data_IF_953725551905
#
_entry.id   IF_953725551905
#
_cell.length_a   1.000
_cell.length_b   1.000
_cell.length_c   1.000
_cell.angle_alpha   90.00
_cell.angle_beta   90.00
_cell.angle_gamma   90.00
#
_symmetry.space_group_name_H-M   'P 1'
#
loop_
_entity.id
_entity.type
_entity.pdbx_description
1 polymer ?
#
# COMPACT_ATOMS: atom_id res chain seq x y z
N UNK A 1 7.03 4.20 52.12
CA UNK A 1 5.72 3.83 52.20
C UNK A 1 5.18 2.35 52.05
N UNK A 2 5.71 1.43 51.22
CA UNK A 2 5.41 -0.01 50.62
C UNK A 2 5.96 -0.56 52.56
N UNK A 3 7.26 -0.56 52.87
CA UNK A 3 7.83 -0.52 54.10
C UNK A 3 7.00 -0.47 55.49
N UNK A 4 6.11 0.22 55.39
CA UNK A 4 5.13 0.81 56.42
C UNK A 4 3.83 -0.03 56.01
N UNK A 5 3.34 -0.15 55.03
CA UNK A 5 2.49 -0.86 54.17
C UNK A 5 2.43 -2.53 54.79
N UNK A 6 3.45 -2.74 55.01
CA UNK A 6 4.11 -4.21 55.24
C UNK A 6 3.79 -4.58 56.80
N UNK A 7 4.71 -4.09 57.42
CA UNK A 7 4.55 -3.51 59.10
C UNK A 7 3.23 -3.57 59.31
N UNK A 8 2.25 -2.69 58.85
CA UNK A 8 0.81 -2.52 59.29
C UNK A 8 -0.24 -3.81 59.02
N UNK A 9 0.36 -4.30 57.65
CA UNK A 9 -0.45 -5.55 57.35
C UNK A 9 -0.13 -6.72 57.90
N UNK A 10 1.12 -6.82 58.40
CA UNK A 10 1.30 -8.12 59.18
C UNK A 10 1.98 -9.19 57.96
N UNK A 11 2.15 -8.81 57.26
CA UNK A 11 2.88 -9.41 55.60
C UNK A 11 4.39 -9.90 56.01
N UNK A 12 5.07 -11.30 56.22
CA UNK A 12 6.32 -11.84 56.10
C UNK A 12 6.93 -11.28 54.88
N UNK A 13 6.90 -11.05 54.02
CA UNK A 13 6.72 -10.33 52.73
C UNK A 13 6.14 -9.80 52.01
N UNK A 14 7.29 -8.65 50.97
CA UNK A 14 6.19 -8.08 50.21
C UNK A 14 7.34 -7.81 48.90
N UNK A 15 6.72 -7.61 47.77
CA UNK A 15 7.88 -7.26 46.54
C UNK A 15 7.40 -6.27 45.36
N UNK A 16 8.07 -5.65 44.94
CA UNK A 16 7.10 -4.19 43.77
C UNK A 16 8.81 -4.60 42.91
N UNK A 17 8.61 -4.12 41.30
CA UNK A 17 9.33 -3.84 40.55
C UNK A 17 9.71 -2.28 40.16
N UNK A 18 10.76 -1.99 40.04
CA UNK A 18 11.12 -0.61 39.99
C UNK A 18 12.25 -0.44 38.63
N UNK A 19 11.75 0.66 37.89
CA UNK A 19 13.26 0.47 36.57
C UNK A 19 14.14 1.74 37.69
N UNK A 20 15.53 0.90 37.32
CA UNK A 20 16.80 1.80 38.07
C UNK A 20 17.77 1.98 36.59
N UNK A 21 18.33 2.82 37.29
CA UNK A 21 19.73 3.23 35.88
C UNK A 21 21.03 2.98 36.73
N UNK A 22 21.50 1.66 36.11
CA UNK A 22 22.81 1.50 36.76
C UNK A 22 23.99 3.01 36.39
N UNK A 23 24.58 2.56 37.51
CA UNK A 23 25.82 3.73 37.56
C UNK A 23 26.25 4.53 36.53
N UNK A 24 26.09 5.65 36.42
CA UNK A 24 26.48 6.42 34.77
C UNK A 24 25.29 6.72 34.62
N UNK A 25 23.94 6.44 34.57
CA UNK A 25 23.07 6.77 33.94
C UNK A 25 22.48 6.30 32.43
N UNK A 26 23.04 5.18 32.50
CA UNK A 26 23.67 4.50 30.84
C UNK A 26 22.75 3.46 30.80
N UNK A 27 21.91 2.51 31.55
CA UNK A 27 21.12 1.72 31.22
C UNK A 27 19.54 1.26 31.98
N UNK A 28 18.57 1.29 31.24
CA UNK A 28 17.57 1.07 32.04
C UNK A 28 17.67 -0.66 32.71
N UNK A 29 17.30 -0.51 33.72
CA UNK A 29 17.35 -1.97 34.44
C UNK A 29 15.76 -2.12 35.35
N UNK A 30 15.08 -3.15 35.35
CA UNK A 30 14.18 -3.70 35.90
C UNK A 30 14.46 -4.15 37.00
N UNK A 31 14.23 -3.47 38.32
CA UNK A 31 14.82 -4.34 39.12
C UNK A 31 13.79 -4.79 40.24
N UNK A 32 13.38 -6.22 40.52
CA UNK A 32 12.62 -7.00 41.66
C UNK A 32 13.21 -6.48 43.14
N UNK A 33 12.58 -6.00 43.76
CA UNK A 33 13.29 -5.56 45.41
C UNK A 33 12.29 -6.47 45.87
N UNK A 34 12.67 -7.30 46.71
CA UNK A 34 12.03 -7.91 47.90
C UNK A 34 12.42 -7.93 49.12
N UNK A 35 11.23 -7.74 49.91
CA UNK A 35 12.21 -7.55 51.45
C UNK A 35 10.91 -8.46 52.33
N UNK A 36 11.68 -9.40 52.98
CA UNK A 36 11.54 -10.09 54.01
C UNK A 36 11.61 -9.92 55.40
N UNK A 37 10.49 -10.23 56.07
CA UNK A 37 10.50 -9.71 57.53
C UNK A 37 11.57 -11.28 58.29
N UNK A 38 12.38 -10.66 58.85
CA UNK A 38 13.03 -12.20 59.48
C UNK A 38 12.92 -11.58 61.30
N UNK A 39 12.84 -12.88 62.16
CA UNK A 39 12.65 -12.81 63.30
C UNK A 39 13.75 -13.28 63.97
N UNK A 40 14.82 -12.09 64.50
CA UNK A 40 16.25 -12.47 65.01
C UNK A 40 16.22 -12.99 66.60
N UNK A 41 16.44 -14.44 66.39
CA UNK A 41 16.17 -14.83 67.79
C UNK A 41 17.12 -14.52 68.82
N UNK A 42 17.97 -14.14 68.33
CA UNK A 42 19.46 -13.83 69.40
C UNK A 42 19.02 -12.75 70.07
N UNK A 43 18.30 -11.52 69.19
CA UNK A 43 18.11 -10.55 69.84
C UNK A 43 16.62 -10.25 69.89
N UNK A 44 15.58 -11.18 69.81
CA UNK A 44 14.44 -10.68 69.86
C UNK A 44 13.70 -9.60 68.85
N UNK A 45 14.36 -9.23 68.28
CA UNK A 45 14.07 -7.93 67.33
C UNK A 45 13.60 -8.38 65.56
N UNK A 46 12.44 -7.83 64.79
CA UNK A 46 12.38 -7.99 63.65
C UNK A 46 13.24 -7.16 62.98
N UNK A 47 13.71 -8.00 62.18
CA UNK A 47 14.91 -7.30 60.88
C UNK A 47 14.26 -7.58 59.48
N UNK A 48 14.73 -6.84 58.44
CA UNK A 48 14.50 -6.53 57.18
C UNK A 48 15.58 -7.30 56.01
N UNK A 49 15.27 -8.28 55.77
CA UNK A 49 16.21 -8.51 54.84
C UNK A 49 16.08 -7.79 53.04
N UNK A 50 16.95 -7.13 53.01
CA UNK A 50 16.07 -6.71 51.50
C UNK A 50 16.73 -7.25 50.13
N UNK A 51 16.22 -7.61 49.11
CA UNK A 51 17.32 -8.09 48.37
C UNK A 51 16.22 -7.68 46.51
N UNK A 52 17.72 -7.41 46.10
CA UNK A 52 17.56 -6.89 44.68
C UNK A 52 18.24 -7.71 43.65
N UNK A 53 17.16 -7.81 42.76
CA UNK A 53 17.28 -9.09 41.75
C UNK A 53 17.04 -8.10 40.09
N UNK A 54 18.45 -8.48 39.53
CA UNK A 54 17.65 -7.78 37.90
C UNK A 54 16.89 -8.50 37.27
N UNK A 55 15.59 -8.14 36.92
CA UNK A 55 14.37 -9.01 36.21
C UNK A 55 14.35 -8.50 34.53
N UNK A 56 15.33 -7.50 34.04
CA UNK A 56 15.38 -7.02 32.86
C UNK A 56 15.20 -7.74 31.38
N UNK A 57 15.66 -8.52 31.62
CA UNK A 57 15.33 -9.52 30.52
C UNK A 57 14.43 -10.53 30.52
N UNK A 58 13.99 -10.77 32.19
CA UNK A 58 12.83 -11.32 32.54
C UNK A 58 11.75 -10.61 32.29
N UNK A 59 11.81 -9.57 32.76
CA UNK A 59 10.43 -8.32 32.19
C UNK A 59 10.01 -7.84 30.87
N UNK A 60 11.04 -7.72 30.35
CA UNK A 60 10.92 -7.18 29.11
C UNK A 60 10.50 -8.07 27.81
N UNK A 61 11.13 -9.67 28.24
CA UNK A 61 10.18 -11.23 27.85
C UNK A 61 9.37 -11.73 28.09
N UNK A 62 8.57 -11.54 29.41
CA UNK A 62 7.43 -11.98 29.65
C UNK A 62 6.21 -10.56 29.27
N UNK A 63 6.51 -9.48 29.79
CA UNK A 63 5.62 -8.22 29.40
C UNK A 63 5.58 -8.01 27.76
N UNK A 64 6.62 -8.30 27.21
CA UNK A 64 6.14 -8.29 25.56
C UNK A 64 5.69 -9.44 24.82
N UNK A 65 4.35 -9.31 24.69
CA UNK A 65 3.85 -10.52 24.33
C UNK A 65 4.67 -11.96 23.25
N UNK A 66 4.59 -12.92 23.36
CA UNK A 66 5.27 -14.20 22.69
C UNK A 66 4.99 -13.59 21.29
N UNK A 67 3.48 -13.51 21.15
CA UNK A 67 3.15 -12.87 19.32
C UNK A 67 3.85 -11.51 18.40
N UNK A 68 4.40 -10.79 19.60
CA UNK A 68 5.39 -9.91 19.31
C UNK A 68 6.72 -10.58 18.42
N UNK A 69 6.92 -11.42 19.33
CA UNK A 69 8.13 -12.37 18.41
C UNK A 69 8.21 -12.94 17.08
N UNK A 70 6.68 -13.57 17.15
CA UNK A 70 6.24 -14.67 16.06
C UNK A 70 5.99 -13.64 14.81
N UNK A 71 6.10 -12.31 15.21
CA UNK A 71 5.89 -11.47 13.49
C UNK A 71 7.22 -10.99 13.36
N UNK A 72 7.30 -10.91 11.81
CA UNK A 72 8.45 -10.23 11.49
C UNK A 72 8.66 -8.46 11.63
N UNK A 73 8.73 -7.76 12.74
CA UNK A 73 9.23 -6.97 13.25
C UNK A 73 10.53 -6.69 12.83
N UNK A 74 10.79 -5.55 11.70
CA UNK A 74 12.11 -5.13 11.76
C UNK A 74 13.04 -4.46 12.41
N UNK A 75 12.11 -3.71 13.55
CA UNK A 75 12.79 -3.31 14.97
C UNK A 75 11.67 -2.96 16.10
N UNK A 76 12.05 -3.11 17.12
CA UNK A 76 11.41 -3.42 18.32
C UNK A 76 12.31 -2.31 19.31
N UNK A 77 11.70 -0.83 19.73
CA UNK A 77 12.26 0.27 20.56
C UNK A 77 11.47 -0.10 21.47
N UNK A 78 12.29 0.60 23.00
CA UNK A 78 11.81 0.44 24.28
C UNK A 78 12.02 1.71 24.87
N UNK A 79 11.00 3.07 25.14
CA UNK A 79 11.36 4.11 25.04
C UNK A 79 11.11 4.67 26.28
N UNK A 80 11.99 5.43 27.04
CA UNK A 80 11.85 5.57 28.31
C UNK A 80 11.60 7.14 27.86
N UNK A 81 10.37 7.91 28.01
CA UNK A 81 9.71 8.87 27.99
C UNK A 81 10.03 10.13 28.46
N UNK A 82 10.63 9.81 30.05
CA UNK A 82 10.36 10.41 31.09
C UNK A 82 12.30 10.88 30.79
N UNK A 83 12.74 10.02 30.60
CA UNK A 83 14.50 10.44 30.31
C UNK A 83 15.03 10.99 28.91
N UNK A 84 13.88 10.66 28.11
CA UNK A 84 14.23 11.20 26.50
C UNK A 84 15.24 9.81 25.96
N UNK A 85 15.08 8.26 26.69
CA UNK A 85 16.16 7.57 25.99
C UNK A 85 15.41 6.38 25.65
N UNK A 86 16.04 5.50 24.15
CA UNK A 86 15.85 4.20 23.36
C UNK A 86 16.61 3.32 23.48
N UNK A 87 16.85 2.05 23.98
CA UNK A 87 17.22 0.96 23.59
C UNK A 87 15.96 0.21 22.63
N UNK A 88 17.02 -0.38 21.94
CA UNK A 88 16.86 -0.77 20.30
C UNK A 88 17.08 -2.86 21.16
N UNK A 89 15.47 -2.96 21.18
CA UNK A 89 15.89 -4.63 21.87
C UNK A 89 15.69 -5.57 20.75
N UNK A 90 15.23 -5.53 19.09
CA UNK A 90 15.35 -6.56 17.76
C UNK A 90 15.77 -5.63 17.03
N UNK A 91 17.37 -5.05 16.98
CA UNK A 91 17.97 -4.71 15.30
C UNK A 91 17.41 -6.05 14.29
N UNK A 92 16.47 -5.65 13.74
CA UNK A 92 16.11 -6.40 12.59
C UNK A 92 16.99 -6.18 11.58
N UNK A 93 16.60 -6.61 10.44
CA UNK A 93 17.56 -6.63 9.06
C UNK A 93 17.84 -5.14 8.16
N UNK A 94 17.33 -3.82 8.99
CA UNK A 94 17.67 -2.73 8.62
C UNK A 94 18.41 -2.37 10.24
N UNK A 95 19.50 -3.04 10.63
CA UNK A 95 20.11 -2.53 11.09
C UNK A 95 21.21 -1.75 10.84
N UNK A 96 20.93 -0.27 11.37
CA UNK A 96 21.90 1.03 11.43
C UNK A 96 22.98 0.28 12.14
N UNK A 97 24.35 0.69 11.33
CA UNK A 97 25.45 0.34 11.89
C UNK A 97 25.42 1.42 13.17
N UNK A 98 24.33 2.14 13.81
CA UNK A 98 24.36 2.99 14.96
C UNK A 98 25.13 2.15 15.74
N UNK A 99 26.43 2.13 16.11
CA UNK A 99 27.35 1.58 16.98
C UNK A 99 26.28 1.28 18.37
N UNK A 100 25.82 0.30 18.97
CA UNK A 100 25.29 0.14 19.86
C UNK A 100 25.77 0.74 21.76
N UNK A 101 25.97 2.43 21.29
CA UNK A 101 26.22 3.19 22.27
C UNK A 101 25.28 2.82 23.38
N UNK A 102 25.34 1.93 24.34
CA UNK A 102 24.61 2.13 25.31
C UNK A 102 23.02 2.47 25.93
N UNK A 103 23.00 3.72 25.28
CA UNK A 103 22.05 4.66 25.56
C UNK A 103 21.92 5.76 24.30
N UNK A 104 20.78 5.72 23.64
CA UNK A 104 20.83 7.21 22.74
C UNK A 104 19.71 7.31 22.97
N UNK A 105 19.96 9.05 23.77
CA UNK A 105 18.51 10.02 23.24
C UNK A 105 17.23 9.84 22.31
N UNK A 106 16.17 9.31 22.52
CA UNK A 106 15.09 9.28 21.64
C UNK A 106 15.03 10.05 20.77
N UNK A 107 14.90 11.46 21.44
CA UNK A 107 14.90 12.51 19.93
C UNK A 107 15.92 13.13 19.01
N UNK A 108 17.29 12.07 19.72
CA UNK A 108 18.37 12.60 19.04
C UNK A 108 18.32 10.60 18.04
N UNK A 109 17.87 10.11 18.24
CA UNK A 109 17.76 8.32 17.21
C UNK A 109 16.42 8.70 16.69
N UNK A 110 15.14 9.48 16.85
CA UNK A 110 14.28 10.15 15.76
C UNK A 110 14.97 10.94 14.62
N UNK A 111 16.01 12.18 15.00
CA UNK A 111 16.61 13.08 14.10
C UNK A 111 17.03 12.09 13.24
N UNK A 112 18.30 11.29 13.55
CA UNK A 112 18.91 10.80 12.88
C UNK A 112 18.22 9.86 11.98
N UNK A 113 17.16 8.83 11.96
CA UNK A 113 15.80 8.37 11.45
C UNK A 113 15.80 8.93 10.63
N UNK A 114 15.17 9.84 10.71
CA UNK A 114 14.26 10.79 9.65
C UNK A 114 15.34 11.73 8.45
N UNK A 115 16.46 12.30 9.14
CA UNK A 115 17.40 13.09 8.47
C UNK A 115 18.27 11.62 7.34
N UNK A 116 18.50 10.20 7.66
CA UNK A 116 18.78 9.75 6.83
C UNK A 116 17.82 8.10 5.85
N UNK A 117 16.65 8.14 6.43
CA UNK A 117 16.11 7.46 6.18
C UNK A 117 14.83 7.62 5.24
N UNK A 118 14.04 8.77 5.60
CA UNK A 118 13.06 9.39 5.95
C UNK A 118 12.98 10.29 4.68
N UNK A 119 12.19 10.15 3.13
CA UNK A 119 12.18 10.61 2.07
C UNK A 119 11.62 12.44 2.90
N UNK A 120 12.44 13.30 2.06
CA UNK A 120 11.91 14.66 2.33
C UNK A 120 10.92 15.25 2.55
N UNK A 121 9.97 14.80 1.76
CA UNK A 121 8.26 15.20 1.67
C UNK A 121 7.65 14.17 2.40
N UNK A 122 8.11 13.52 3.81
CA UNK A 122 7.39 12.98 4.23
C UNK A 122 7.91 12.95 6.07
N UNK A 123 9.05 14.37 6.03
CA UNK A 123 10.03 14.24 7.12
C UNK A 123 8.87 15.30 8.68
N UNK A 124 8.39 16.07 8.04
CA UNK A 124 7.42 16.68 8.44
C UNK A 124 5.96 16.40 9.16
N UNK A 125 6.04 14.83 8.25
CA UNK A 125 4.85 13.92 9.04
C UNK A 125 5.76 13.18 10.04
N UNK A 126 6.21 12.68 9.50
CA UNK A 126 7.44 11.57 10.24
C UNK A 126 7.28 12.10 11.80
N UNK A 127 8.42 13.46 11.77
CA UNK A 127 8.42 14.21 13.37
C UNK A 127 7.28 14.21 13.94
N UNK A 128 6.24 14.89 13.35
CA UNK A 128 5.07 15.32 13.74
C UNK A 128 4.42 13.74 14.91
N UNK A 129 4.73 12.96 14.52
CA UNK A 129 3.97 11.78 14.29
C UNK A 129 5.14 10.66 15.54
N UNK A 130 6.33 11.06 15.89
CA UNK A 130 7.05 10.33 16.58
C UNK A 130 7.40 11.01 17.59
N UNK A 131 6.83 12.41 17.72
CA UNK A 131 7.11 13.11 19.12
C UNK A 131 6.56 12.54 20.31
N UNK A 132 6.67 12.76 21.57
CA UNK A 132 6.56 11.84 22.67
C UNK A 132 5.31 12.74 22.89
N UNK A 133 5.45 13.46 22.66
CA UNK A 133 4.12 14.46 23.58
C UNK A 133 2.53 13.64 22.20
N UNK A 134 2.82 13.59 21.04
CA UNK A 134 1.64 13.22 20.38
C UNK A 134 1.71 11.51 20.70
N UNK A 135 2.52 11.22 20.78
CA UNK A 135 2.68 9.68 21.40
C UNK A 135 1.79 9.40 22.73
N UNK A 136 1.94 10.40 23.46
CA UNK A 136 1.27 10.27 24.95
C UNK A 136 -0.30 11.10 24.91
N UNK A 137 -0.79 11.52 24.39
CA UNK A 137 -1.87 12.31 23.78
C UNK A 137 -2.34 11.14 23.00
N UNK A 138 -1.77 9.94 22.32
CA UNK A 138 -2.46 9.32 21.32
C UNK A 138 -3.24 8.03 22.14
N UNK A 139 -2.00 7.84 22.93
CA UNK A 139 -2.32 6.28 23.59
C UNK A 139 -3.08 7.40 25.23
N UNK A 140 -3.37 8.66 25.39
CA UNK A 140 -4.29 8.29 26.15
C UNK A 140 -5.62 7.77 25.84
N UNK A 141 -6.27 8.16 24.92
CA UNK A 141 -7.39 7.99 24.19
C UNK A 141 -7.37 6.13 23.76
N UNK A 142 -6.45 5.68 23.15
CA UNK A 142 -6.46 4.49 22.82
C UNK A 142 -5.39 3.78 23.08
N UNK A 143 -5.66 2.05 23.15
CA UNK A 143 -4.48 0.80 23.57
C UNK A 143 -3.00 1.46 22.80
N UNK A 144 -3.33 1.61 21.80
CA UNK A 144 -2.24 1.57 20.54
C UNK A 144 -2.27 3.26 19.76
N UNK A 145 -1.15 2.99 19.37
CA UNK A 145 -1.36 4.57 18.24
C UNK A 145 -0.44 4.17 17.54
N UNK A 146 -1.12 3.66 15.98
CA UNK A 146 -0.50 3.24 14.47
C UNK A 146 0.04 4.73 13.94
N UNK A 147 1.03 4.61 13.16
CA UNK A 147 1.36 4.96 11.59
C UNK A 147 2.05 4.72 10.55
N UNK A 148 1.86 4.86 9.49
CA UNK A 148 2.83 4.35 8.23
C UNK A 148 3.72 5.47 7.68
N UNK A 149 4.99 5.60 7.18
CA UNK A 149 5.74 6.13 6.56
C UNK A 149 6.82 5.63 5.91
N UNK A 150 7.15 5.90 4.58
CA UNK A 150 8.05 5.76 3.87
C UNK A 150 9.67 6.12 4.57
N UNK A 151 10.33 5.01 4.49
CA UNK A 151 10.93 4.99 4.59
C UNK A 151 12.49 4.19 3.43
N UNK A 152 13.75 4.66 3.20
CA UNK A 152 14.90 4.13 2.33
C UNK A 152 15.24 2.75 3.13
N UNK A 153 15.42 1.49 3.30
CA UNK A 153 16.42 0.64 2.84
C UNK A 153 17.80 0.82 2.71
N UNK A 154 18.62 -0.39 3.57
CA UNK A 154 19.92 0.04 3.08
C UNK A 154 20.55 -0.22 1.68
N UNK A 155 20.06 -0.25 0.76
CA UNK A 155 19.88 -1.04 -0.90
C UNK A 155 19.28 0.95 -1.56
N UNK A 156 18.87 1.51 -0.54
CA UNK A 156 18.31 3.14 -1.10
C UNK A 156 16.69 2.51 -1.26
N UNK A 157 16.36 1.69 -1.59
CA UNK A 157 14.60 1.16 -2.06
C UNK A 157 13.86 1.83 -1.01
N UNK A 158 12.90 2.24 -1.55
CA UNK A 158 11.47 2.93 -0.65
C UNK A 158 11.08 1.87 -0.24
N UNK A 159 10.22 1.58 1.34
CA UNK A 159 9.62 0.97 1.45
C UNK A 159 8.64 1.67 2.67
N UNK A 160 7.33 1.17 2.90
CA UNK A 160 6.62 1.46 3.58
C UNK A 160 6.61 0.62 5.25
N UNK A 161 7.14 1.24 6.05
CA UNK A 161 7.16 1.03 7.56
C UNK A 161 5.86 1.55 8.05
N UNK A 162 5.14 0.27 9.07
CA UNK A 162 4.59 0.72 9.92
C UNK A 162 4.87 0.75 11.56
N UNK A 163 4.30 2.03 12.19
CA UNK A 163 5.02 2.18 13.59
C UNK A 163 3.66 1.94 14.02
N UNK A 164 4.24 1.30 15.44
CA UNK A 164 2.79 0.40 16.21
C UNK A 164 3.65 0.84 18.08
N UNK A 165 3.12 1.66 18.52
CA UNK A 165 3.60 2.40 20.14
C UNK A 165 2.35 1.68 20.96
N UNK A 166 2.70 1.51 21.80
CA UNK A 166 1.74 1.18 23.52
C UNK A 166 2.75 1.03 24.92
N UNK A 167 1.79 1.50 25.44
CA UNK A 167 2.82 1.63 26.94
C UNK A 167 2.81 0.34 27.26
N UNK A 168 4.02 -0.13 27.47
CA UNK A 168 4.62 -1.33 28.75
C UNK A 168 3.84 -0.92 30.10
N UNK A 169 4.76 0.33 30.59
CA UNK A 169 4.09 0.46 31.73
C UNK A 169 3.84 2.55 31.68
N UNK A 170 2.30 2.47 32.18
CA UNK A 170 2.24 3.81 31.91
C UNK A 170 2.31 5.16 32.77
N UNK A 171 3.03 4.07 34.44
CA UNK A 171 3.15 4.67 35.31
C UNK A 171 4.95 5.40 35.39
N UNK A 172 5.31 4.50 34.67
CA UNK A 172 6.99 4.90 34.46
C UNK A 172 7.38 5.76 33.27
N UNK A 173 6.16 5.71 32.32
CA UNK A 173 6.10 6.33 31.05
C UNK A 173 7.23 5.39 30.26
N UNK A 174 7.40 4.32 29.99
CA UNK A 174 7.76 3.06 29.59
C UNK A 174 6.65 2.84 28.32
N UNK A 175 7.65 3.44 27.30
CA UNK A 175 6.66 2.80 25.62
C UNK A 175 7.51 1.95 25.13
N UNK A 176 6.93 0.89 24.41
CA UNK A 176 7.27 0.37 22.74
C UNK A 176 6.68 0.69 21.44
N UNK A 177 7.59 0.73 21.10
CA UNK A 177 7.15 0.88 19.62
C UNK A 177 8.08 -0.08 18.44
N UNK A 178 7.34 -0.81 18.30
CA UNK A 178 7.43 -2.02 17.01
C UNK A 178 7.18 -1.31 15.71
N UNK A 179 8.29 -1.34 14.54
CA UNK A 179 7.96 -1.19 13.22
C UNK A 179 8.45 -2.64 12.30
N UNK A 180 7.41 -2.29 11.70
CA UNK A 180 7.29 -3.57 10.70
C UNK A 180 7.08 -3.17 9.09
N UNK A 181 7.77 -3.72 8.15
CA UNK A 181 7.66 -3.38 6.77
C UNK A 181 6.26 -4.01 6.35
N UNK A 182 5.55 -2.95 6.07
CA UNK A 182 4.37 -3.47 5.48
C UNK A 182 4.23 -3.23 3.77
N UNK A 183 5.33 -2.90 3.13
CA UNK A 183 5.44 -3.16 1.67
C UNK A 183 4.85 -3.93 0.89
N UNK A 184 4.86 -5.45 1.14
CA UNK A 184 4.69 -6.33 0.67
C UNK A 184 3.00 -6.52 1.18
N UNK A 185 2.59 -6.07 2.20
CA UNK A 185 1.24 -6.20 2.16
C UNK A 185 0.24 -5.27 1.83
N UNK A 186 0.99 -3.80 1.46
CA UNK A 186 0.41 -2.61 0.94
C UNK A 186 0.25 -2.91 -0.57
N UNK A 187 1.41 -3.51 -1.58
CA UNK A 187 1.66 -3.86 -3.00
C UNK A 187 0.70 -4.59 -2.75
N UNK A 188 0.00 -5.24 -2.44
CA UNK A 188 -0.75 -6.41 -2.88
C UNK A 188 -2.29 -6.21 -2.83
N UNK A 189 -2.91 -7.31 -3.69
CA UNK A 189 -4.66 -7.00 -4.19
C UNK A 189 -5.01 -7.94 -3.19
N UNK A 190 -6.32 -7.34 -2.03
CA UNK A 190 -6.67 -8.58 -1.30
C UNK A 190 -7.64 -9.87 -2.07
N UNK A 191 -7.71 -9.36 -3.31
CA UNK A 191 -8.76 -10.15 -3.98
C UNK A 191 -8.28 -11.41 -4.37
N UNK A 192 -7.47 -11.12 -4.76
CA UNK A 192 -6.45 -11.95 -6.30
C UNK A 192 -5.47 -12.35 -5.47
N UNK A 193 -5.07 -12.05 -4.47
CA UNK A 193 -3.67 -12.40 -3.61
C UNK A 193 -2.14 -12.04 -4.59
N UNK A 194 -2.31 -11.14 -5.89
CA UNK A 194 -1.45 -10.52 -6.41
C UNK A 194 -0.93 -9.20 -6.23
N UNK A 195 -0.20 -8.92 -7.23
CA UNK A 195 0.06 -7.26 -7.17
C UNK A 195 -1.15 -6.17 -7.30
N UNK A 196 -1.00 -4.99 -6.28
CA UNK A 196 -2.11 -4.12 -6.78
C UNK A 196 -1.51 -3.03 -7.67
N UNK A 197 -1.84 -1.77 -8.09
CA UNK A 197 -0.85 -1.04 -8.82
C UNK A 197 0.20 -0.47 -8.84
N UNK A 198 0.34 -0.32 -7.23
CA UNK A 198 1.57 0.36 -6.26
C UNK A 198 3.15 -0.66 -6.77
N UNK A 199 2.72 -2.04 -6.22
CA UNK A 199 3.41 -3.13 -6.17
C UNK A 199 3.29 -3.44 -7.67
N UNK A 200 2.57 -3.05 -9.01
CA UNK A 200 3.15 -3.79 -10.19
C UNK A 200 4.17 -2.21 -10.96
N UNK A 201 3.92 -1.00 -10.41
CA UNK A 201 4.68 0.32 -10.52
C UNK A 201 5.96 0.05 -9.92
N UNK A 202 6.25 -0.74 -8.77
CA UNK A 202 7.72 -0.58 -7.96
C UNK A 202 8.11 -1.83 -8.61
N UNK A 203 7.91 -3.09 -8.71
CA UNK A 203 8.52 -4.45 -9.35
C UNK A 203 8.58 -3.89 -10.84
N UNK A 204 8.00 -3.16 -11.71
CA UNK A 204 8.20 -2.72 -13.49
C UNK A 204 9.15 -2.12 -12.99
N UNK A 205 9.57 -0.69 -12.11
CA UNK A 205 10.64 0.30 -12.02
C UNK A 205 11.89 -0.57 -11.65
N UNK A 206 12.22 -1.85 -11.36
CA UNK A 206 12.98 -2.42 -10.77
C UNK A 206 13.53 -3.26 -11.95
N UNK A 207 12.91 -4.05 -12.93
CA UNK A 207 13.40 -5.11 -13.51
C UNK A 207 13.76 -3.77 -15.05
N UNK A 208 13.56 -2.77 -14.79
CA UNK A 208 13.48 -1.41 -16.26
C UNK A 208 14.65 -0.63 -15.78
N UNK A 209 14.72 -0.78 -14.76
CA UNK A 209 16.52 -0.41 -13.77
C UNK A 209 17.80 -1.74 -13.73
N UNK A 210 17.50 -2.77 -13.71
CA UNK A 210 18.35 -3.72 -14.41
C UNK A 210 18.47 -3.87 -15.97
N UNK A 211 17.15 -3.84 -16.71
CA UNK A 211 17.57 -4.13 -17.89
C UNK A 211 18.57 -3.00 -18.55
N UNK A 212 18.88 -3.34 -19.86
CA UNK A 212 19.98 -2.50 -20.75
C UNK A 212 19.38 -2.45 -21.75
N UNK A 213 18.01 -3.09 -22.41
CA UNK A 213 17.36 -3.19 -23.27
C UNK A 213 15.66 -3.27 -22.59
N UNK A 214 15.06 -1.77 -23.08
CA UNK A 214 13.88 -1.63 -22.43
C UNK A 214 12.61 -1.61 -23.56
N UNK A 215 13.46 -2.62 -24.83
CA UNK A 215 12.36 -2.01 -26.07
C UNK A 215 11.77 -3.34 -26.37
N UNK A 216 12.74 -4.45 -25.37
CA UNK A 216 12.69 -5.56 -25.03
C UNK A 216 10.85 -6.05 -24.49
N UNK A 217 10.38 -5.13 -24.03
CA UNK A 217 9.32 -5.25 -23.08
C UNK A 217 7.55 -4.27 -23.86
N UNK A 218 6.76 -5.48 -23.06
CA UNK A 218 5.37 -4.62 -23.65
C UNK A 218 4.59 -4.56 -22.14
N UNK A 219 3.81 -3.50 -21.99
CA UNK A 219 2.75 -3.07 -20.71
C UNK A 219 1.31 -3.32 -21.33
N UNK A 220 0.85 -4.84 -20.90
CA UNK A 220 -0.48 -5.23 -21.14
C UNK A 220 -1.75 -4.76 -20.43
N UNK A 221 -2.78 -4.11 -20.80
CA UNK A 221 -3.79 -3.62 -19.99
C UNK A 221 -5.05 -4.45 -20.59
N UNK A 222 -5.76 -4.52 -19.37
CA UNK A 222 -6.87 -5.80 -19.62
C UNK A 222 -8.28 -4.98 -19.03
N UNK A 223 -9.13 -5.18 -19.54
CA UNK A 223 -10.57 -4.51 -19.47
C UNK A 223 -11.65 -5.39 -19.79
N UNK A 224 -12.21 -5.95 -18.67
CA UNK A 224 -13.19 -6.88 -18.38
C UNK A 224 -14.84 -6.19 -19.02
N UNK A 225 -15.63 -5.84 -20.09
CA UNK A 225 -16.58 -5.59 -20.55
C UNK A 225 -17.96 -6.19 -19.62
N UNK A 226 -18.61 -5.30 -19.47
CA UNK A 226 -19.86 -5.71 -18.70
C UNK A 226 -19.66 -6.56 -17.50
N UNK A 227 -18.52 -6.15 -16.45
CA UNK A 227 -18.53 -6.89 -15.45
C UNK A 227 -19.33 -6.06 -14.46
N UNK A 228 -20.07 -5.12 -14.70
CA UNK A 228 -20.74 -5.18 -13.80
C UNK A 228 -22.27 -5.93 -13.83
N UNK A 229 -23.02 -6.07 -15.27
CA UNK A 229 -23.78 -7.44 -15.19
C UNK A 229 -23.56 -8.41 -14.64
N UNK A 230 -22.29 -8.65 -14.04
CA UNK A 230 -21.87 -10.20 -13.38
C UNK A 230 -22.67 -9.70 -12.19
N UNK A 231 -22.23 -9.05 -11.95
CA UNK A 231 -22.65 -8.70 -10.38
C UNK A 231 -24.01 -8.46 -10.40
N UNK A 232 -24.63 -8.10 -11.13
CA UNK A 232 -26.06 -7.53 -11.27
C UNK A 232 -27.11 -9.04 -11.10
N UNK A 233 -26.29 -9.58 -11.93
CA UNK A 233 -27.23 -11.00 -12.42
C UNK A 233 -26.85 -12.23 -11.99
N UNK A 234 -25.38 -12.45 -11.03
CA UNK A 234 -25.32 -13.30 -10.62
C UNK A 234 -24.61 -13.27 -8.83
N UNK A 235 -24.28 -11.98 -8.94
CA UNK A 235 -24.13 -11.66 -7.51
C UNK A 235 -22.60 -11.14 -7.45
N UNK A 236 -22.27 -10.54 -6.49
CA UNK A 236 -20.74 -9.77 -5.98
C UNK A 236 -19.89 -11.04 -5.58
N UNK A 237 -20.02 -12.03 -5.67
CA UNK A 237 -20.12 -13.15 -4.79
C UNK A 237 -18.75 -14.06 -5.91
N UNK A 238 -19.74 -13.93 -7.32
CA UNK A 238 -19.36 -14.89 -8.10
C UNK A 238 -18.40 -13.65 -9.00
N UNK A 239 -18.64 -12.61 -9.41
CA UNK A 239 -17.88 -11.56 -9.48
C UNK A 239 -16.24 -11.64 -9.10
N UNK A 240 -16.28 -11.64 -7.54
CA UNK A 240 -14.97 -12.03 -7.03
C UNK A 240 -13.96 -13.11 -7.29
N UNK A 241 -15.36 -13.92 -7.51
CA UNK A 241 -14.50 -15.43 -7.73
C UNK A 241 -13.90 -15.18 -9.77
N UNK A 242 -14.48 -14.48 -10.49
CA UNK A 242 -14.17 -14.84 -11.69
C UNK A 242 -12.95 -13.88 -11.71
N UNK A 243 -12.98 -12.44 -11.52
CA UNK A 243 -11.63 -11.69 -10.96
C UNK A 243 -10.56 -12.23 -10.70
N UNK A 244 -10.72 -13.25 -9.42
CA UNK A 244 -9.43 -14.31 -9.54
C UNK A 244 -8.83 -15.02 -10.46
N UNK A 245 -10.21 -15.72 -11.09
CA UNK A 245 -9.69 -16.76 -12.44
C UNK A 245 -8.94 -15.82 -13.17
N UNK A 246 -9.59 -14.50 -13.49
CA UNK A 246 -9.47 -13.71 -14.50
C UNK A 246 -7.95 -13.37 -14.62
N UNK A 247 -7.52 -13.03 -13.35
CA UNK A 247 -6.15 -12.46 -12.81
C UNK A 247 -5.48 -14.04 -12.39
N UNK A 248 -5.55 -15.36 -12.73
CA UNK A 248 -4.95 -16.33 -12.62
C UNK A 248 -4.65 -16.70 -14.04
N UNK A 249 -5.77 -17.22 -15.12
CA UNK A 249 -5.28 -17.00 -16.75
C UNK A 249 -4.44 -16.02 -17.20
N UNK A 250 -4.45 -14.98 -16.97
CA UNK A 250 -3.70 -14.09 -17.09
C UNK A 250 -1.82 -14.31 -16.65
N UNK A 251 -1.59 -14.56 -15.46
CA UNK A 251 -0.64 -14.90 -14.91
C UNK A 251 -0.13 -16.42 -15.33
N UNK A 252 -1.11 -17.01 -15.37
CA UNK A 252 -0.53 -18.87 -15.88
C UNK A 252 -0.54 -18.45 -17.67
N UNK A 253 -0.35 -17.84 -18.17
CA UNK A 253 -0.64 -17.85 -19.66
C UNK A 253 0.48 -17.61 -20.51
N UNK A 254 0.65 -18.25 -21.31
CA UNK A 254 1.65 -18.03 -22.24
C UNK A 254 2.58 -17.06 -22.46
N UNK A 255 1.73 -15.58 -22.32
CA UNK A 255 2.56 -14.39 -22.20
C UNK A 255 3.29 -14.59 -21.22
N UNK A 256 3.43 -15.34 -20.08
CA UNK A 256 4.64 -15.33 -19.13
C UNK A 256 5.15 -14.01 -18.36
N UNK A 257 3.80 -13.28 -17.99
CA UNK A 257 4.31 -12.09 -17.33
C UNK A 257 5.46 -11.89 -16.23
N UNK A 258 6.18 -11.27 -16.23
CA UNK A 258 7.07 -11.03 -15.07
C UNK A 258 6.84 -9.91 -14.25
N UNK A 259 5.50 -9.37 -14.28
CA UNK A 259 4.70 -8.94 -13.21
C UNK A 259 3.27 -9.02 -13.93
N UNK A 260 2.09 -9.19 -13.32
CA UNK A 260 0.78 -9.27 -13.24
C UNK A 260 0.02 -8.45 -12.14
N UNK A 261 -0.60 -7.80 -11.83
CA UNK A 261 -1.63 -7.21 -10.87
C UNK A 261 -2.77 -6.57 -11.25
N UNK A 262 -3.55 -6.73 -10.36
CA UNK A 262 -5.15 -5.74 -10.45
C UNK A 262 -4.63 -4.35 -10.13
N UNK A 263 -5.11 -3.33 -11.15
CA UNK A 263 -5.30 -1.81 -11.36
C UNK A 263 -6.17 -1.45 -10.33
N UNK A 264 -7.17 -2.02 -10.74
CA UNK A 264 -8.94 -1.15 -10.09
C UNK A 264 -9.39 -2.21 -10.37
N UNK A 265 -11.03 -2.26 -9.30
CA UNK A 265 -12.11 -3.08 -9.93
C UNK A 265 -12.16 -4.63 -10.93
N UNK A 266 -12.46 -4.14 -12.12
CA UNK A 266 -12.29 -5.10 -13.09
C UNK A 266 -10.92 -5.32 -14.45
N UNK A 267 -10.09 -4.11 -13.76
CA UNK A 267 -8.68 -4.19 -14.81
C UNK A 267 -7.79 -4.43 -14.45
N UNK A 268 -6.83 -5.05 -15.05
CA UNK A 268 -5.34 -5.77 -14.90
C UNK A 268 -4.84 -5.33 -15.84
N UNK A 269 -3.28 -5.49 -15.40
CA UNK A 269 -1.91 -5.06 -16.15
C UNK A 269 -1.16 -5.99 -15.83
N UNK A 270 -0.39 -6.06 -16.88
CA UNK A 270 0.64 -6.84 -16.77
C UNK A 270 2.16 -6.52 -17.52
N UNK A 271 3.38 -6.67 -17.30
CA UNK A 271 4.88 -6.22 -18.09
C UNK A 271 5.14 -7.91 -18.50
N UNK A 272 5.36 -7.73 -19.61
CA UNK A 272 5.65 -8.87 -20.34
C UNK A 272 7.06 -8.62 -21.59
N UNK A 273 7.54 -9.87 -21.83
CA UNK A 273 8.61 -9.76 -22.90
C UNK A 273 8.10 -9.99 -24.38
N UNK A 274 8.75 -8.79 -24.97
CA UNK A 274 7.77 -8.56 -26.18
C UNK A 274 7.89 -9.95 -27.01
N UNK A 275 8.86 -10.86 -27.22
CA UNK A 275 8.92 -12.42 -27.28
C UNK A 275 7.92 -12.84 -27.16
N UNK A 276 7.45 -13.20 -25.69
CA UNK A 276 6.33 -13.95 -25.50
C UNK A 276 4.88 -13.21 -25.98
N UNK A 277 4.70 -12.05 -26.59
CA UNK A 277 3.56 -10.97 -26.74
C UNK A 277 2.89 -12.04 -28.22
N UNK A 278 2.06 -13.30 -27.57
CA UNK A 278 1.61 -13.49 -29.40
C UNK A 278 -0.14 -13.03 -28.97
N UNK A 279 -0.46 -12.21 -30.32
CA UNK A 279 -1.22 -11.58 -30.55
C UNK A 279 -2.67 -12.61 -30.88
N UNK A 280 -2.61 -13.55 -30.91
CA UNK A 280 -3.86 -14.71 -31.67
C UNK A 280 -4.38 -15.36 -30.10
N UNK A 281 -2.96 -15.18 -29.44
CA UNK A 281 -3.61 -16.16 -28.17
C UNK A 281 -4.13 -15.32 -27.38
N UNK A 282 -3.99 -13.93 -27.59
CA UNK A 282 -4.87 -12.48 -26.81
C UNK A 282 -6.33 -12.68 -26.76
N UNK A 283 -6.50 -13.12 -28.55
CA UNK A 283 -7.59 -13.24 -28.74
C UNK A 283 -8.71 -14.34 -28.21
N UNK A 284 -7.79 -15.20 -28.25
CA UNK A 284 -8.44 -16.17 -27.45
C UNK A 284 -8.93 -15.88 -25.77
N UNK A 285 -7.88 -15.70 -25.69
CA UNK A 285 -8.24 -15.01 -23.84
C UNK A 285 -9.15 -14.15 -23.53
N UNK A 286 -9.45 -13.29 -24.50
CA UNK A 286 -10.66 -12.38 -24.17
C UNK A 286 -12.34 -12.74 -24.94
N UNK A 287 -12.51 -13.73 -24.74
CA UNK A 287 -13.47 -14.53 -24.52
C UNK A 287 -13.93 -15.25 -23.95
N UNK A 288 -14.95 -15.32 -22.63
CA UNK A 288 -15.18 -16.13 -21.47
C UNK A 288 -16.53 -16.19 -21.27
N UNK A 289 -16.99 -17.42 -21.23
CA UNK A 289 -18.44 -17.96 -20.92
C UNK A 289 -18.89 -18.21 -19.64
N UNK A 290 -19.98 -17.65 -19.21
CA UNK A 290 -20.23 -17.77 -17.96
C UNK A 290 -21.36 -18.36 -18.02
N UNK A 291 -21.65 -19.36 -17.38
CA UNK A 291 -23.27 -20.11 -17.19
C UNK A 291 -23.09 -20.69 -15.67
N UNK A 292 -24.51 -20.02 -15.31
CA UNK A 292 -25.12 -20.21 -13.94
C UNK A 292 -26.51 -20.15 -14.09
N UNK A 293 -27.62 -21.08 -13.11
CA UNK A 293 -28.73 -20.50 -13.13
C UNK A 293 -29.58 -20.65 -14.04
N UNK A 294 -29.12 -21.26 -15.40
CA UNK A 294 -29.90 -21.32 -16.25
C UNK A 294 -29.91 -19.96 -17.36
N UNK A 295 -29.27 -18.95 -16.88
CA UNK A 295 -28.74 -17.82 -17.44
C UNK A 295 -27.01 -18.05 -17.83
N UNK A 296 -26.83 -17.29 -18.78
CA UNK A 296 -25.70 -17.15 -19.52
C UNK A 296 -25.65 -15.72 -19.84
N UNK A 297 -23.83 -15.63 -19.83
CA UNK A 297 -23.59 -14.24 -20.25
C UNK A 297 -22.32 -14.76 -20.57
N UNK A 298 -21.99 -13.85 -22.15
CA UNK A 298 -20.55 -14.10 -22.83
C UNK A 298 -19.77 -12.42 -22.11
N UNK A 299 -18.58 -12.69 -22.06
CA UNK A 299 -18.07 -11.69 -21.67
C UNK A 299 -16.92 -11.67 -22.16
N UNK A 300 -16.14 -9.99 -22.86
CA UNK A 300 -15.56 -9.78 -23.68
C UNK A 300 -14.24 -9.01 -22.92
N UNK A 301 -13.01 -9.32 -22.92
CA UNK A 301 -12.00 -8.63 -22.45
C UNK A 301 -10.93 -7.81 -23.31
N UNK A 302 -10.87 -6.24 -23.19
CA UNK A 302 -10.21 -5.67 -24.01
C UNK A 302 -9.08 -5.34 -23.70
N UNK A 303 -8.02 -5.50 -24.82
CA UNK A 303 -6.22 -5.59 -24.17
C UNK A 303 -5.60 -4.44 -25.34
N UNK A 304 -5.50 -3.42 -24.48
CA UNK A 304 -4.46 -2.26 -24.89
C UNK A 304 -3.24 -2.46 -24.67
N UNK A 305 -1.90 -2.30 -25.74
CA UNK A 305 -0.65 -2.76 -25.83
C UNK A 305 -0.23 -2.21 -25.73
N UNK A 306 1.19 -0.95 -25.14
CA UNK A 306 2.05 -0.49 -25.14
C UNK A 306 3.36 -0.90 -25.27
N UNK A 307 4.11 -1.19 -26.66
CA UNK A 307 5.22 -1.45 -26.63
C UNK A 307 6.23 -0.53 -26.22
N UNK A 308 7.39 -0.89 -24.89
CA UNK A 308 8.21 -0.11 -24.92
C UNK A 308 9.49 0.55 -25.54
N UNK A 309 9.49 1.86 -25.57
CA UNK A 309 10.39 2.97 -26.60
C UNK A 309 11.92 2.93 -25.68
N UNK A 310 12.67 3.62 -26.77
CA UNK A 310 13.90 3.73 -26.35
C UNK A 310 13.63 5.26 -25.14
N UNK A 311 12.81 6.23 -25.54
CA UNK A 311 13.08 7.07 -24.70
C UNK A 311 12.22 6.76 -22.78
N UNK A 312 12.98 7.04 -22.31
CA UNK A 312 12.43 6.98 -20.65
C UNK A 312 11.31 7.96 -20.57
N UNK A 313 10.36 6.99 -19.57
CA UNK A 313 9.58 7.68 -19.15
C UNK A 313 8.94 6.36 -17.92
N UNK A 314 7.43 7.41 -16.87
CA UNK A 314 7.13 6.98 -15.58
C UNK A 314 6.14 5.22 -16.09
N UNK A 315 6.41 4.55 -15.59
CA UNK A 315 5.30 3.22 -15.32
C UNK A 315 3.83 3.85 -15.21
N UNK A 316 3.66 4.66 -15.49
CA UNK A 316 2.43 5.55 -15.16
C UNK A 316 2.22 5.56 -16.54
N UNK A 317 3.02 6.29 -17.16
CA UNK A 317 2.91 6.83 -18.45
C UNK A 317 2.28 5.86 -19.90
N UNK A 318 3.29 4.69 -19.10
CA UNK A 318 3.16 2.90 -19.92
C UNK A 318 1.77 2.87 -19.97
N UNK A 319 1.33 2.69 -18.55
CA UNK A 319 -0.45 2.47 -18.21
C UNK A 319 -1.07 2.94 -19.18
N UNK A 320 -0.97 4.46 -18.83
CA UNK A 320 -2.03 5.16 -19.41
C UNK A 320 -1.89 5.01 -21.04
N UNK A 321 -0.90 4.97 -22.02
CA UNK A 321 -0.51 3.95 -23.07
C UNK A 321 -1.49 3.11 -23.57
N UNK A 322 -1.21 2.07 -22.66
CA UNK A 322 -2.07 0.84 -22.75
C UNK A 322 -3.48 1.11 -22.55
N UNK A 323 -3.87 1.82 -21.69
CA UNK A 323 -5.39 2.56 -21.45
C UNK A 323 -5.56 2.91 -22.75
N UNK A 324 -5.10 3.90 -23.11
CA UNK A 324 -5.48 4.62 -24.31
C UNK A 324 -5.87 3.49 -25.39
N UNK A 325 -4.48 2.68 -25.76
CA UNK A 325 -4.98 1.79 -26.74
C UNK A 325 -6.02 0.86 -26.37
N UNK A 326 -6.58 0.91 -25.43
CA UNK A 326 -7.74 -0.53 -24.81
C UNK A 326 -9.04 0.43 -25.36
N UNK A 327 -9.08 1.73 -25.18
CA UNK A 327 -10.22 2.53 -25.45
C UNK A 327 -10.50 2.65 -27.01
N UNK A 328 -9.63 2.82 -27.76
CA UNK A 328 -9.50 2.47 -29.40
C UNK A 328 -10.29 1.33 -30.23
N UNK A 329 -11.00 0.54 -29.36
CA UNK A 329 -11.18 -1.34 -29.82
C UNK A 329 -13.18 -0.71 -29.86
N UNK A 330 -13.46 -0.35 -30.80
CA UNK A 330 -14.95 -0.10 -31.39
C UNK A 330 -15.57 -1.56 -31.22
N UNK A 331 -15.31 -2.20 -31.18
CA UNK A 331 -15.74 -3.43 -31.33
C UNK A 331 -15.01 -4.53 -31.04
N UNK A 332 -14.95 -5.34 -29.72
CA UNK A 332 -14.44 -5.75 -29.15
C UNK A 332 -14.64 -7.65 -29.86
N UNK A 333 -15.84 -7.78 -30.73
CA UNK A 333 -15.78 -8.99 -31.40
C UNK A 333 -15.26 -9.24 -32.31
N UNK A 334 -14.78 -8.08 -33.01
CA UNK A 334 -14.00 -8.16 -34.47
C UNK A 334 -12.29 -7.72 -33.83
N UNK A 335 -12.35 -7.16 -33.14
CA UNK A 335 -11.19 -6.88 -32.66
C UNK A 335 -10.24 -7.14 -30.96
N UNK A 336 -10.02 -7.41 -30.42
CA UNK A 336 -9.99 -7.65 -28.75
C UNK A 336 -8.75 -6.71 -28.35
N UNK A 337 -7.86 -6.67 -29.00
CA UNK A 337 -6.76 -5.75 -28.89
C UNK A 337 -6.41 -4.63 -29.69
N UNK A 338 -5.73 -3.87 -29.03
CA UNK A 338 -5.11 -2.82 -29.93
C UNK A 338 -3.69 -2.22 -28.95
N UNK A 339 -2.79 -1.88 -30.31
CA UNK A 339 -1.53 -1.41 -29.85
C UNK A 339 -1.67 -0.30 -29.97
N UNK A 340 -0.98 0.53 -29.07
CA UNK A 340 -0.66 1.75 -29.16
C UNK A 340 0.23 2.77 -29.72
N UNK A 341 -0.66 3.47 -30.47
CA UNK A 341 0.30 4.66 -31.53
C UNK A 341 0.12 6.31 -30.82
N UNK A 342 1.30 6.76 -30.97
CA UNK A 342 1.00 8.06 -30.57
C UNK A 342 0.00 9.39 -31.14
N UNK A 343 -0.84 8.74 -32.67
CA UNK A 343 -1.55 9.34 -32.95
C UNK A 343 -2.84 9.18 -32.44
N UNK A 344 -3.27 8.01 -31.25
CA UNK A 344 -3.90 8.02 -30.60
C UNK A 344 -4.14 9.18 -29.24
N UNK A 345 -2.99 9.35 -28.79
CA UNK A 345 -3.28 10.44 -27.96
C UNK A 345 -3.42 11.16 -28.36
N UNK A 346 -3.34 12.06 -28.89
CA UNK A 346 -3.50 13.06 -29.85
C UNK A 346 -5.10 13.47 -30.15
N UNK A 347 -5.58 12.49 -30.47
CA UNK A 347 -6.94 12.20 -31.06
C UNK A 347 -7.49 11.80 -29.81
N UNK A 348 -7.27 11.57 -28.53
CA UNK A 348 -7.54 11.18 -27.30
C UNK A 348 -8.03 12.57 -26.60
N UNK A 349 -6.60 13.23 -26.63
CA UNK A 349 -6.76 14.69 -26.24
C UNK A 349 -7.61 16.08 -26.51
N UNK A 350 -7.69 15.75 -28.10
CA UNK A 350 -8.87 16.60 -28.85
C UNK A 350 -9.98 15.70 -28.72
N UNK A 351 -10.71 15.19 -28.49
CA UNK A 351 -12.05 14.37 -28.17
C UNK A 351 -12.48 14.70 -26.68
N UNK A 352 -11.17 14.86 -25.97
CA UNK A 352 -11.16 15.20 -24.15
C UNK A 352 -11.89 17.01 -24.17
N UNK A 353 -10.63 17.85 -25.19
CA UNK A 353 -11.13 18.97 -25.34
C UNK A 353 -12.11 19.33 -26.05
N UNK A 354 -12.40 18.85 -26.83
CA UNK A 354 -14.01 19.10 -27.53
C UNK A 354 -15.50 18.36 -26.59
N UNK A 355 -15.21 17.58 -26.04
CA UNK A 355 -16.07 17.36 -25.02
C UNK A 355 -16.14 18.70 -23.45
N UNK A 356 -15.20 18.83 -23.13
CA UNK A 356 -15.12 19.84 -22.32
C UNK A 356 -15.76 21.53 -23.08
N UNK A 357 -15.26 22.04 -24.38
CA UNK A 357 -15.81 23.16 -25.00
C UNK A 357 -17.49 22.71 -25.75
N UNK A 358 -18.15 21.59 -25.36
CA UNK A 358 -19.28 21.07 -25.58
C UNK A 358 -20.40 22.38 -25.36
N UNK A 359 -20.83 22.71 -24.03
CA UNK A 359 -21.89 23.05 -23.23
C UNK A 359 -21.71 24.77 -23.66
N UNK A 360 -20.38 25.27 -23.84
CA UNK A 360 -19.97 26.58 -24.11
C UNK A 360 -20.25 26.79 -26.06
N UNK A 361 -19.92 26.03 -26.38
CA UNK A 361 -20.15 25.73 -27.78
C UNK A 361 -21.98 25.49 -28.23
N UNK A 362 -22.65 25.47 -27.50
CA UNK A 362 -23.70 25.22 -27.54
C UNK A 362 -25.00 26.91 -26.96
N UNK A 363 -23.94 27.71 -25.70
CA UNK A 363 -24.40 28.67 -25.24
C UNK A 363 -24.17 29.68 -26.53
N UNK A 364 -22.92 29.49 -26.96
CA UNK A 364 -22.79 30.34 -27.92
C UNK A 364 -23.30 30.24 -29.82
N UNK A 365 -24.24 29.16 -29.56
CA UNK A 365 -24.87 28.90 -30.98
C UNK A 365 -24.60 28.48 -32.12
N UNK A 366 -23.32 27.41 -31.66
CA UNK A 366 -22.07 26.90 -32.79
C UNK A 366 -22.79 25.72 -33.54
N UNK A 367 -24.14 25.21 -33.03
CA UNK A 367 -24.24 24.10 -33.40
C UNK A 367 -25.30 24.58 -34.38
N UNK A 368 -25.40 23.68 -35.33
CA UNK A 368 -26.58 23.73 -36.65
C UNK A 368 -27.14 22.33 -36.80
N UNK A 369 -28.47 22.38 -37.13
CA UNK A 369 -29.36 21.11 -37.23
C UNK A 369 -29.40 21.06 -39.04
N UNK A 370 -28.71 20.27 -40.12
CA UNK A 370 -29.43 20.14 -40.68
C UNK A 370 -29.70 18.84 -41.09
N UNK A 371 -30.71 19.20 -42.36
CA UNK A 371 -31.30 17.34 -42.54
C UNK A 371 -30.91 16.63 -44.36
N UNK A 372 -31.07 15.44 -44.01
CA UNK A 372 -30.75 14.78 -45.17
C UNK A 372 -31.64 14.06 -45.40
N UNK A 373 -32.50 14.32 -47.04
CA UNK A 373 -33.53 13.86 -47.45
C UNK A 373 -33.47 12.32 -47.05
N UNK A 374 -34.42 11.31 -47.05
CA UNK A 374 -34.71 10.51 -47.36
C UNK A 374 -35.82 9.85 -48.48
N UNK A 375 -35.49 9.76 -49.46
CA UNK A 375 -36.54 9.90 -50.43
C UNK A 375 -37.06 8.23 -51.01
N UNK A 376 -38.32 7.87 -51.15
CA UNK A 376 -38.71 6.96 -51.38
C UNK A 376 -38.32 6.32 -52.90
N UNK A 377 -37.71 5.15 -52.90
CA UNK A 377 -36.78 4.77 -54.23
C UNK A 377 -38.06 4.49 -55.50
N UNK A 378 -39.50 4.10 -55.26
CA UNK A 378 -40.23 3.91 -56.38
C UNK A 378 -41.03 5.52 -56.72
N UNK A 379 -40.81 6.33 -56.03
CA UNK A 379 -41.77 7.37 -56.11
C UNK A 379 -41.07 9.00 -56.43
N UNK A 380 -39.37 8.86 -56.42
CA UNK A 380 -38.21 9.58 -55.94
C UNK A 380 -38.67 11.12 -55.14
N UNK A 381 -39.84 10.90 -54.06
CA UNK A 381 -40.66 11.87 -53.16
C UNK A 381 -39.59 11.92 -52.29
N UNK A 382 -39.66 12.93 -51.42
CA UNK A 382 -39.29 12.98 -50.28
C UNK A 382 -40.21 12.70 -49.36
N UNK A 383 -39.63 11.11 -48.50
CA UNK A 383 -40.33 10.51 -47.83
C UNK A 383 -40.27 11.01 -46.01
N UNK A 384 -39.01 11.33 -45.57
CA UNK A 384 -38.52 11.88 -44.61
C UNK A 384 -37.08 12.74 -44.76
N UNK A 385 -36.62 13.05 -43.85
CA UNK A 385 -35.21 13.54 -43.25
C UNK A 385 -34.72 13.17 -41.86
N UNK A 386 -33.33 12.64 -42.40
CA UNK A 386 -32.95 12.67 -41.33
C UNK A 386 -32.11 14.04 -40.46
N UNK A 387 -32.04 14.14 -39.38
CA UNK A 387 -31.79 15.55 -38.36
C UNK A 387 -30.33 15.07 -38.29
N UNK A 388 -29.33 16.06 -38.79
CA UNK A 388 -27.63 15.85 -38.51
C UNK A 388 -27.44 16.81 -37.68
N UNK A 389 -27.01 17.05 -36.29
CA UNK A 389 -25.97 17.95 -36.09
C UNK A 389 -24.47 18.28 -36.73
N UNK A 390 -24.67 19.86 -36.45
CA UNK A 390 -23.13 19.79 -37.04
C UNK A 390 -22.29 21.10 -36.42
N UNK A 391 -21.12 20.94 -35.96
CA UNK A 391 -20.69 22.10 -34.85
C UNK A 391 -19.78 22.69 -35.61
N UNK A 392 -19.84 24.25 -35.71
CA UNK A 392 -18.90 24.93 -36.20
C UNK A 392 -17.93 25.48 -34.98
N UNK A 393 -16.81 24.99 -34.99
CA UNK A 393 -16.26 25.32 -34.14
C UNK A 393 -15.37 26.07 -34.82
N UNK A 394 -14.95 27.37 -33.89
CA UNK A 394 -14.27 28.61 -34.14
C UNK A 394 -12.77 28.51 -34.70
N UNK A 395 -12.09 27.49 -33.31
CA UNK A 395 -10.77 26.90 -33.95
C UNK A 395 -10.59 26.12 -34.89
N UNK A 396 -11.58 25.11 -34.99
CA UNK A 396 -11.29 23.87 -35.63
C UNK A 396 -12.12 23.51 -36.92
N UNK A 397 -12.68 24.48 -37.27
CA UNK A 397 -13.76 24.59 -37.93
C UNK A 397 -14.76 23.98 -38.31
N UNK A 398 -15.38 23.16 -39.30
CA UNK A 398 -16.45 22.05 -39.31
C UNK A 398 -16.33 20.52 -38.66
N UNK A 399 -17.20 20.42 -37.73
CA UNK A 399 -17.15 18.85 -36.98
C UNK A 399 -18.18 18.21 -37.35
#
# INVERSE_FOLDING_TARGET
>A
DNLRECLTQGKDMIQWECPVYAAKGISLRMIRTTVEMVRNVSYDRLEALIYFSDITENYFSEQIPHMLYRKNFDRIEIIDGQRDCVRLDHPGICAMEMVLAEEISYSGYVTEVMKKFVPDDEKSVYEKCVRLDTIRKELQEKDRYSFSVHQFNKKGEKCLKNYTFFYLNKFFDIIVATVEDITEKFEQDILTGGYNRQGFIRHVERILKESEDRTGYAVVFFDIKNFKAVNELFGTEIGDMMLRKVYEDVRKSELKPLVSAREDADHFICLVERKNLNLDMLTGMCQKKLTRGGKTLHLSVKCGIFMLEKKKMSVNGMIDRAKIAQRYITDEFVQSYKIYDSSMKNTYIDKATLAGELEEGIEQGQFKVYFQPVVDAMTGKIASAESLIRWFHPKKGFI
#
